data_IF_848962970999
#
_entry.id   IF_848962970999
#
_cell.length_a   1.000
_cell.length_b   1.000
_cell.length_c   1.000
_cell.angle_alpha   90.00
_cell.angle_beta   90.00
_cell.angle_gamma   90.00
#
_symmetry.space_group_name_H-M   'P 1'
#
loop_
_entity.id
_entity.type
_entity.pdbx_description
1 polymer ?
#
# COMPACT_ATOMS: atom_id res chain seq x y z
N UNK A 1 -3.12 0.32 12.76
CA UNK A 1 -3.46 1.55 12.19
C UNK A 1 -2.67 1.82 11.95
N UNK A 2 -2.40 3.64 11.54
CA UNK A 2 -1.96 3.88 10.63
C UNK A 2 -0.85 4.95 11.57
N UNK A 3 0.75 4.79 11.80
CA UNK A 3 1.87 5.44 12.09
C UNK A 3 2.16 6.57 12.31
N UNK A 4 2.38 6.37 10.69
CA UNK A 4 3.08 7.84 9.93
C UNK A 4 2.35 7.69 8.60
N UNK A 5 2.22 9.17 7.65
CA UNK A 5 1.53 9.12 6.39
C UNK A 5 2.68 10.28 5.78
N UNK A 6 2.63 10.04 4.76
CA UNK A 6 3.48 11.12 4.27
C UNK A 6 2.51 11.38 2.61
N UNK A 7 2.10 12.53 2.43
CA UNK A 7 1.19 13.00 0.79
C UNK A 7 2.78 13.36 0.18
N UNK A 8 2.77 13.09 -1.16
CA UNK A 8 3.08 13.52 -1.79
C UNK A 8 2.62 14.14 -3.33
N UNK A 9 3.59 14.98 -4.25
CA UNK A 9 2.83 15.13 -5.26
C UNK A 9 1.80 16.36 -5.43
N UNK A 10 1.21 16.94 -4.37
CA UNK A 10 0.58 17.79 -3.79
C UNK A 10 -0.96 17.53 -3.93
N UNK A 11 -1.11 16.05 -4.25
CA UNK A 11 -2.88 15.70 -4.48
C UNK A 11 -2.69 14.49 -3.54
N UNK A 12 -3.85 15.30 -2.26
CA UNK A 12 -4.11 14.17 -1.67
C UNK A 12 -4.70 13.22 -1.26
N UNK A 13 -4.43 11.69 -0.59
CA UNK A 13 -4.83 10.81 -0.77
C UNK A 13 -5.75 10.10 0.30
N UNK A 14 -7.27 10.06 -0.23
CA UNK A 14 -7.53 9.94 1.59
C UNK A 14 -7.79 8.37 1.92
N UNK A 15 -7.71 8.49 3.78
CA UNK A 15 -7.05 7.29 3.88
C UNK A 15 -8.04 6.09 3.84
N UNK A 16 -9.00 6.05 3.18
CA UNK A 16 -9.83 4.85 2.89
C UNK A 16 -8.90 4.29 2.62
N UNK A 17 -8.09 4.66 1.44
CA UNK A 17 -6.92 3.22 0.53
C UNK A 17 -6.53 2.44 1.82
N UNK A 18 -6.07 3.33 2.84
CA UNK A 18 -5.24 2.38 3.74
C UNK A 18 -6.51 1.09 4.47
N UNK A 19 -7.56 2.00 4.87
CA UNK A 19 -8.63 0.59 5.37
C UNK A 19 -8.64 -0.31 4.05
N UNK A 20 -9.07 0.34 3.19
CA UNK A 20 -9.65 -1.04 2.03
C UNK A 20 -8.14 -1.88 1.96
N UNK A 21 -7.19 -1.81 1.98
CA UNK A 21 -5.66 -2.19 1.93
C UNK A 21 -5.77 -3.53 3.46
N UNK A 22 -6.49 -2.72 4.27
CA UNK A 22 -6.14 -3.92 5.20
C UNK A 22 -7.27 -4.82 5.14
N UNK A 23 -8.48 -4.11 4.58
CA UNK A 23 -9.44 -5.53 4.37
C UNK A 23 -8.95 -6.53 3.28
N UNK A 24 -8.36 -5.47 2.72
CA UNK A 24 -7.53 -6.79 1.38
C UNK A 24 -6.42 -7.81 2.21
N UNK A 25 -5.44 -7.78 2.65
CA UNK A 25 -4.82 -7.98 3.67
C UNK A 25 -5.62 -8.90 4.42
N UNK A 26 -6.41 -8.78 5.36
CA UNK A 26 -6.98 -9.47 6.48
C UNK A 26 -7.48 -10.93 6.29
N UNK A 27 -8.67 -11.17 4.76
CA UNK A 27 -8.56 -12.94 5.11
C UNK A 27 -6.92 -13.53 5.00
N UNK A 28 -5.89 -12.75 4.77
CA UNK A 28 -4.74 -13.41 4.06
C UNK A 28 -3.79 -13.10 5.69
N UNK A 29 -3.90 -13.65 6.92
CA UNK A 29 -3.44 -13.67 7.70
C UNK A 29 -2.03 -14.18 7.81
N UNK A 30 -1.17 -14.61 6.78
CA UNK A 30 0.10 -14.67 6.42
C UNK A 30 0.33 -13.62 5.22
N UNK A 31 1.22 -12.57 6.03
CA UNK A 31 1.26 -11.56 4.98
C UNK A 31 2.20 -11.83 3.55
N UNK A 32 2.89 -12.83 4.23
CA UNK A 32 3.17 -13.45 2.72
C UNK A 32 3.02 -13.89 1.34
N UNK A 33 1.30 -14.09 1.88
CA UNK A 33 0.52 -14.40 0.40
C UNK A 33 -0.17 -13.17 0.37
N UNK A 34 -0.24 -11.79 0.61
CA UNK A 34 -0.32 -10.63 -0.13
C UNK A 34 0.70 -10.32 -1.47
N UNK A 35 -0.04 -10.38 -2.39
CA UNK A 35 1.03 -9.75 -3.49
C UNK A 35 1.59 -8.00 -2.96
N UNK A 36 2.83 -8.21 -3.17
CA UNK A 36 3.59 -6.56 -3.12
C UNK A 36 3.06 -5.78 -3.62
N UNK A 37 2.15 -5.77 -4.96
CA UNK A 37 1.68 -4.97 -5.22
C UNK A 37 0.09 -5.13 -5.67
N UNK A 38 -0.43 -4.22 -5.48
CA UNK A 38 -2.28 -4.91 -5.65
C UNK A 38 -3.17 -3.66 -6.61
N UNK A 39 -3.40 -4.21 -7.34
CA UNK A 39 -4.40 -2.75 -7.92
C UNK A 39 -5.43 -2.25 -7.22
N UNK A 40 -5.69 -1.40 -6.60
CA UNK A 40 -7.52 -0.97 -6.34
C UNK A 40 -8.16 0.10 -7.70
N UNK A 41 -9.60 0.10 -7.77
CA UNK A 41 -9.55 0.87 -8.87
C UNK A 41 -9.71 2.24 -9.37
N UNK A 42 -8.80 2.32 -8.23
CA UNK A 42 -8.60 4.16 -8.19
C UNK A 42 -6.78 4.30 -8.27
N UNK A 43 -6.28 3.20 -7.34
CA UNK A 43 -4.61 3.29 -7.14
C UNK A 43 -3.58 2.07 -7.30
N UNK A 44 -3.10 1.75 -7.63
CA UNK A 44 -1.82 1.53 -7.79
C UNK A 44 -1.43 0.96 -6.17
N UNK A 45 -1.31 0.14 -5.17
CA UNK A 45 -0.77 -0.11 -3.88
C UNK A 45 0.63 -1.01 -3.97
N UNK A 46 1.76 -0.43 -3.55
CA UNK A 46 2.88 -1.22 -3.39
C UNK A 46 2.94 -1.49 -1.90
N UNK A 47 3.43 -2.70 -1.21
CA UNK A 47 3.57 -2.94 0.18
C UNK A 47 4.83 -3.84 0.37
N UNK A 48 5.17 -3.59 1.62
CA UNK A 48 5.82 -4.79 2.34
C UNK A 48 5.56 -4.73 3.41
N UNK A 49 5.92 -5.83 4.41
CA UNK A 49 6.46 -5.77 5.56
C UNK A 49 7.86 -6.13 5.94
N UNK A 50 8.33 -5.55 7.03
CA UNK A 50 9.39 -5.46 7.52
C UNK A 50 9.44 -5.86 9.30
N UNK A 51 9.48 -6.97 10.21
CA UNK A 51 10.01 -6.79 11.48
C UNK A 51 8.35 -6.44 11.65
N UNK A 52 7.40 -7.10 11.14
CA UNK A 52 5.92 -6.77 11.76
C UNK A 52 5.34 -5.50 11.37
N UNK A 53 6.41 -4.07 10.42
CA UNK A 53 5.81 -3.13 9.99
C UNK A 53 5.49 -2.90 8.64
N UNK A 54 4.26 -3.09 8.41
CA UNK A 54 3.61 -2.78 6.97
C UNK A 54 3.71 -1.65 6.49
N UNK A 55 4.60 -1.35 5.31
CA UNK A 55 4.95 -0.26 4.55
C UNK A 55 4.09 0.05 3.42
N UNK A 56 3.28 0.97 2.84
CA UNK A 56 2.21 1.03 2.14
C UNK A 56 2.39 2.21 1.60
N UNK A 57 2.73 2.42 0.06
CA UNK A 57 3.17 3.18 -0.74
C UNK A 57 1.59 3.47 -1.81
N UNK A 58 1.06 4.29 -2.55
CA UNK A 58 0.49 4.55 -3.43
C UNK A 58 0.06 5.49 -4.23
N UNK A 59 -0.09 4.92 -5.56
CA UNK A 59 0.35 5.56 -7.20
C UNK A 59 -0.90 5.45 -7.82
N UNK A 60 -1.01 6.75 -8.41
CA UNK A 60 -2.03 6.56 -10.10
C UNK A 60 -1.50 6.47 -11.09
N UNK A 61 -0.24 6.73 -11.45
CA UNK A 61 0.58 6.20 -12.58
C UNK A 61 1.31 5.18 -12.86
N UNK A 62 1.09 4.32 -13.83
CA UNK A 62 2.19 3.13 -13.74
C UNK A 62 3.88 3.81 -13.57
N UNK A 63 4.12 3.04 -12.32
CA UNK A 63 5.99 2.86 -12.49
C UNK A 63 6.16 1.91 -12.48
N UNK A 64 7.67 1.54 -12.30
CA UNK A 64 8.32 0.01 -12.24
C UNK A 64 8.22 -0.18 -10.81
N UNK A 65 7.58 -1.48 -10.13
CA UNK A 65 7.53 -1.86 -9.11
C UNK A 65 8.39 -1.47 -7.82
N UNK A 66 9.88 -1.72 -8.36
CA UNK A 66 11.28 -1.76 -7.72
C UNK A 66 11.32 -0.34 -6.95
N UNK A 67 10.88 0.27 -7.61
CA UNK A 67 11.24 1.75 -8.15
C UNK A 67 10.06 2.62 -6.69
N UNK A 68 9.28 1.62 -6.44
CA UNK A 68 8.53 2.08 -5.23
C UNK A 68 9.21 1.22 -3.56
N UNK A 69 9.88 0.03 -3.97
CA UNK A 69 10.18 -0.73 -3.10
C UNK A 69 11.78 -0.37 -2.37
N UNK A 70 12.28 -0.32 -3.33
CA UNK A 70 13.84 -0.14 -2.67
C UNK A 70 14.32 0.89 -2.35
#
# INVERSE_FOLDING_TARGET
EVMLEKQWMGQQVDRSICVWFLEQAFPVRDSCKVPSVIASPTHYLLHIVREGITFLACTQSEMPPLLGIE
#
